data_IF_222274627390
#
_entry.id   IF_222274627390
#
_cell.length_a   1.000
_cell.length_b   1.000
_cell.length_c   1.000
_cell.angle_alpha   90.00
_cell.angle_beta   90.00
_cell.angle_gamma   90.00
#
_symmetry.space_group_name_H-M   'P 1'
#
loop_
_entity.id
_entity.type
_entity.pdbx_description
1 polymer ?
#
# COMPACT_ATOMS: atom_id res chain seq x y z
N UNK A 1 2.52 0.36 -25.87
CA UNK A 1 1.97 -0.44 -25.12
C UNK A 1 2.51 -1.83 -24.78
N UNK A 2 3.31 -2.32 -24.74
CA UNK A 2 4.36 -3.19 -24.04
C UNK A 2 4.78 -2.68 -22.55
N UNK A 3 5.43 -1.65 -22.72
CA UNK A 3 5.41 -1.26 -20.92
C UNK A 3 4.63 -0.90 -19.96
N UNK A 4 3.03 -0.54 -20.30
CA UNK A 4 1.92 -0.89 -19.46
C UNK A 4 1.54 -2.24 -19.14
N UNK A 5 2.03 -2.91 -20.14
CA UNK A 5 1.69 -4.47 -20.04
C UNK A 5 2.81 -4.75 -18.87
N UNK A 6 4.15 -5.02 -19.12
CA UNK A 6 4.66 -5.19 -17.93
C UNK A 6 4.89 -4.80 -16.80
N UNK A 7 4.40 -3.14 -16.68
CA UNK A 7 4.07 -2.77 -15.26
C UNK A 7 2.84 -3.19 -14.67
N UNK A 8 1.74 -3.60 -15.39
CA UNK A 8 0.43 -4.57 -14.90
C UNK A 8 0.96 -5.62 -14.76
N UNK A 9 2.13 -6.24 -15.72
CA UNK A 9 2.56 -7.72 -15.05
C UNK A 9 2.90 -7.92 -13.54
N UNK A 10 3.74 -6.97 -13.32
CA UNK A 10 4.80 -6.37 -12.14
C UNK A 10 4.00 -6.42 -11.26
N UNK A 11 3.12 -5.86 -11.47
CA UNK A 11 1.99 -5.10 -10.44
C UNK A 11 1.54 -6.47 -10.06
N UNK A 12 0.25 -7.51 -10.86
CA UNK A 12 0.05 -8.38 -10.67
C UNK A 12 0.85 -10.15 -9.86
N UNK A 13 2.09 -10.04 -10.29
CA UNK A 13 3.04 -10.72 -9.64
C UNK A 13 3.22 -10.16 -8.22
N UNK A 14 3.20 -9.27 -8.11
CA UNK A 14 3.59 -8.49 -6.27
C UNK A 14 2.79 -8.61 -5.90
N UNK A 15 1.49 -8.15 -6.09
CA UNK A 15 0.07 -8.43 -6.06
C UNK A 15 -0.26 -10.01 -5.35
N UNK A 16 -0.32 -11.07 -6.31
CA UNK A 16 0.00 -12.33 -6.11
C UNK A 16 1.08 -12.72 -4.93
N UNK A 17 2.19 -12.73 -4.56
CA UNK A 17 3.16 -12.57 -3.64
C UNK A 17 2.85 -12.30 -2.41
N UNK A 18 2.11 -10.81 -2.71
CA UNK A 18 1.72 -10.28 -1.29
C UNK A 18 0.64 -11.31 -0.73
N UNK A 19 -1.01 -11.48 -1.70
CA UNK A 19 -1.68 -12.40 -1.44
C UNK A 19 -1.58 -13.93 -0.73
N UNK A 20 -0.57 -14.39 -1.39
CA UNK A 20 0.03 -15.85 -1.14
C UNK A 20 0.77 -15.65 0.40
N UNK A 21 1.50 -14.46 0.37
CA UNK A 21 2.20 -14.04 2.28
C UNK A 21 1.07 -13.90 3.16
N UNK A 22 0.14 -13.37 2.86
CA UNK A 22 -1.19 -12.89 3.73
C UNK A 22 -2.21 -13.60 3.66
N UNK A 23 -2.29 -14.74 3.18
CA UNK A 23 -3.05 -15.95 2.98
C UNK A 23 -2.12 -16.86 3.97
N UNK A 24 -0.86 -17.18 3.93
CA UNK A 24 -0.17 -17.93 4.79
C UNK A 24 -0.13 -17.43 6.41
N UNK A 25 -0.42 -16.09 6.22
CA UNK A 25 -0.67 -15.25 7.98
C UNK A 25 -2.27 -15.74 8.55
N UNK A 26 -2.35 -16.79 8.84
CA UNK A 26 -3.58 -17.45 9.38
C UNK A 26 -4.39 -15.94 10.39
N UNK A 27 -4.21 -14.73 10.36
CA UNK A 27 -4.96 -13.49 10.92
C UNK A 27 -4.47 -12.35 9.95
N UNK A 28 -5.08 -12.13 9.15
CA UNK A 28 -5.04 -10.67 8.38
C UNK A 28 -4.92 -9.65 9.34
N UNK A 29 -6.07 -9.58 10.39
CA UNK A 29 -6.23 -8.63 11.14
C UNK A 29 -4.63 -8.63 11.95
N UNK A 30 -4.38 -9.26 12.30
CA UNK A 30 -2.83 -9.37 13.18
C UNK A 30 -1.66 -8.33 12.54
N UNK A 31 -1.70 -8.70 11.06
CA UNK A 31 -0.76 -8.88 9.82
C UNK A 31 -0.85 -7.09 9.87
N UNK A 32 -2.53 -7.00 9.80
CA UNK A 32 -2.73 -5.06 9.58
C UNK A 32 -2.42 -4.42 10.72
N UNK A 33 -2.89 -5.04 12.40
CA UNK A 33 -2.38 -4.02 13.24
C UNK A 33 -1.02 -3.79 13.30
N UNK A 34 0.22 -5.28 13.37
CA UNK A 34 1.53 -4.81 13.19
C UNK A 34 1.92 -4.15 12.05
N UNK A 35 1.39 -4.07 11.21
CA UNK A 35 1.78 -3.16 9.79
C UNK A 35 1.20 -1.64 10.26
N UNK A 36 0.44 -1.21 11.18
CA UNK A 36 -0.05 -0.26 11.45
C UNK A 36 1.01 0.56 12.84
N UNK A 37 1.02 -0.64 13.35
CA UNK A 37 2.08 -0.18 14.48
C UNK A 37 3.29 0.21 13.95
N UNK A 38 3.58 0.13 12.67
CA UNK A 38 4.78 0.34 11.99
C UNK A 38 5.19 1.41 11.67
N UNK A 39 3.63 1.68 11.06
CA UNK A 39 3.50 3.15 10.76
C UNK A 39 3.45 4.39 11.58
N UNK A 40 3.31 4.03 12.56
CA UNK A 40 3.49 4.65 14.33
C UNK A 40 4.37 5.06 14.54
N UNK A 41 5.64 4.39 14.19
CA UNK A 41 6.74 4.29 14.37
C UNK A 41 7.78 5.17 12.91
N UNK A 42 7.24 5.05 12.47
CA UNK A 42 7.52 5.64 11.10
C UNK A 42 6.49 5.53 9.67
N UNK A 43 5.84 7.14 10.17
CA UNK A 43 4.76 7.41 9.25
C UNK A 43 4.99 7.73 7.88
N UNK A 44 6.36 7.99 7.30
CA UNK A 44 6.76 8.59 6.30
C UNK A 44 7.22 6.95 5.16
N UNK A 45 6.56 5.85 5.47
CA UNK A 45 7.34 4.67 4.76
C UNK A 45 5.89 4.65 3.89
N UNK A 46 5.51 5.10 2.22
CA UNK A 46 4.52 4.75 1.08
C UNK A 46 4.89 3.06 1.06
N UNK A 47 6.00 2.76 0.71
CA UNK A 47 5.92 1.21 1.09
C UNK A 47 5.54 0.48 1.99
N UNK A 48 5.28 0.96 2.86
CA UNK A 48 4.40 0.26 4.69
C UNK A 48 2.77 0.23 4.22
N UNK A 49 2.30 2.33 3.82
CA UNK A 49 1.17 2.27 3.35
C UNK A 49 0.68 1.23 2.23
N UNK A 50 1.18 1.33 1.37
CA UNK A 50 1.17 0.63 -0.13
C UNK A 50 0.75 -0.81 0.18
N UNK A 51 1.74 -1.63 1.16
CA UNK A 51 1.50 -2.47 1.76
C UNK A 51 0.59 -3.23 3.11
N UNK A 52 -0.10 -2.14 3.91
CA UNK A 52 -1.60 -2.18 4.26
C UNK A 52 -2.51 -2.15 3.46
N UNK A 53 -2.36 -1.29 2.63
CA UNK A 53 -3.41 -1.13 1.14
C UNK A 53 -4.18 -2.76 0.93
N UNK A 54 -2.93 -3.13 0.36
CA UNK A 54 -2.68 -4.61 0.22
C UNK A 54 -3.52 -5.81 0.80
N UNK A 55 -3.30 -5.01 2.05
CA UNK A 55 -3.47 -5.91 3.25
C UNK A 55 -5.26 -5.96 3.32
N UNK A 56 -5.53 -5.26 3.59
CA UNK A 56 -7.08 -4.73 3.49
C UNK A 56 -7.56 -5.43 2.01
N UNK A 57 -6.75 -5.24 0.57
CA UNK A 57 -7.98 -5.44 -0.56
C UNK A 57 -7.95 -7.22 -0.17
N UNK A 58 -6.52 -7.69 0.11
CA UNK A 58 -6.59 -8.99 0.49
C UNK A 58 -7.70 -9.81 1.45
N UNK A 59 -8.01 -9.17 2.33
CA UNK A 59 -8.85 -9.50 3.31
C UNK A 59 -10.55 -9.24 3.00
N UNK A 60 -10.59 -8.06 2.11
CA UNK A 60 -12.17 -7.88 1.26
C UNK A 60 -12.55 -8.68 0.61
N UNK A 61 -11.64 -9.47 -0.68
CA UNK A 61 -11.96 -10.50 -1.19
C UNK A 61 -11.89 -11.92 -0.65
N UNK A 62 -11.53 -12.24 0.70
CA UNK A 62 -11.66 -13.66 1.27
C UNK A 62 -13.10 -13.12 2.45
N UNK A 63 -13.57 -12.05 2.66
CA UNK A 63 -14.56 -11.90 3.21
C UNK A 63 -16.33 -11.76 2.27
N UNK A 64 -16.75 -12.59 2.85
CA UNK A 64 -18.09 -12.79 2.51
C UNK A 64 -19.69 -12.26 2.50
N UNK A 65 -18.84 -11.37 3.19
CA UNK A 65 -19.83 -9.73 3.94
C UNK A 65 -19.42 -8.81 2.78
N UNK A 66 -20.47 -8.31 2.04
CA UNK A 66 -20.40 -7.36 1.11
C UNK A 66 -19.96 -6.21 1.79
N UNK A 67 -20.90 -5.86 2.83
CA UNK A 67 -20.89 -4.78 3.19
C UNK A 67 -19.27 -4.70 4.24
N UNK A 68 -18.85 -5.52 5.03
CA UNK A 68 -17.79 -5.55 5.90
C UNK A 68 -16.93 -5.73 4.29
N UNK A 69 -16.65 -6.23 3.35
CA UNK A 69 -15.08 -6.16 2.60
C UNK A 69 -15.84 -4.83 1.55
N UNK A 70 -16.82 -4.02 1.54
CA UNK A 70 -16.53 -2.75 1.24
C UNK A 70 -15.97 -1.83 1.60
N UNK A 71 -16.48 -2.26 3.29
CA UNK A 71 -15.77 -1.21 4.30
C UNK A 71 -13.76 -1.82 4.24
N UNK A 72 -13.60 -2.81 3.75
CA UNK A 72 -11.60 -3.20 3.80
C UNK A 72 -11.21 -2.40 2.25
N UNK A 73 -12.42 -2.45 1.41
CA UNK A 73 -11.99 -1.69 0.26
C UNK A 73 -11.85 -0.17 -0.06
N UNK A 74 -12.50 0.44 1.02
CA UNK A 74 -12.34 1.82 1.29
C UNK A 74 -11.25 2.22 2.19
N UNK A 75 -11.45 1.37 3.27
CA UNK A 75 -9.73 1.21 3.71
C UNK A 75 -8.42 1.55 2.85
N UNK A 76 -8.83 0.52 2.19
CA UNK A 76 -7.44 0.06 1.32
C UNK A 76 -6.98 1.38 0.35
N UNK A 77 -8.69 1.83 -0.60
CA UNK A 77 -8.32 2.91 -1.16
C UNK A 77 -7.69 4.34 -0.60
N UNK A 78 -8.07 4.34 0.72
CA UNK A 78 -7.22 5.62 1.79
C UNK A 78 -5.60 5.01 1.87
N UNK A 79 -5.27 4.36 2.02
CA UNK A 79 -3.83 3.65 2.32
C UNK A 79 -3.19 3.68 0.95
N UNK A 80 -3.58 3.81 0.03
CA UNK A 80 -2.97 3.90 -1.24
C UNK A 80 -3.03 5.25 -1.74
N UNK A 81 -4.31 6.51 -1.38
CA UNK A 81 -3.70 7.79 -1.52
C UNK A 81 -3.01 8.35 -0.43
N UNK A 82 -2.73 7.75 0.88
CA UNK A 82 -1.63 8.35 1.33
C UNK A 82 -0.20 8.22 1.15
N UNK A 83 -0.51 6.86 0.84
CA UNK A 83 0.93 6.00 0.29
C UNK A 83 1.55 7.24 -1.24
N UNK A 84 0.51 7.42 -1.75
CA UNK A 84 0.88 7.98 -3.39
C UNK A 84 0.93 9.57 -2.88
N UNK A 85 0.13 10.40 -2.14
CA UNK A 85 0.62 11.55 -1.70
C UNK A 85 1.99 11.82 -0.70
N UNK A 86 2.54 10.68 0.17
CA UNK A 86 3.72 10.44 0.53
C UNK A 86 5.14 10.73 -0.72
N UNK A 87 4.70 9.97 -1.55
CA UNK A 87 5.94 9.69 -2.66
C UNK A 87 5.70 11.40 -3.14
N UNK A 88 4.42 11.52 -3.73
CA UNK A 88 4.35 13.36 -4.29
C UNK A 88 5.37 14.16 -3.91
N UNK A 89 4.47 14.43 -1.87
CA UNK A 89 5.65 14.81 -1.30
C UNK A 89 6.87 15.02 -0.97
N UNK A 90 7.72 13.91 -1.17
CA UNK A 90 8.73 13.07 -1.22
C UNK A 90 9.78 13.72 -2.04
N UNK A 91 9.21 13.34 -3.45
CA UNK A 91 9.72 14.09 -4.78
C UNK A 91 9.63 15.31 -4.23
N UNK A 92 8.74 16.53 -4.39
CA UNK A 92 8.19 17.79 -4.24
C UNK A 92 9.76 18.57 -3.75
N UNK A 93 9.64 17.51 -2.56
CA UNK A 93 10.84 18.24 -1.49
C UNK A 93 11.98 17.91 -1.77
N UNK A 94 12.44 17.06 -2.94
CA UNK A 94 13.67 16.71 -3.17
C UNK A 94 14.44 17.58 -4.28
N UNK A 95 13.27 17.97 -5.04
CA UNK A 95 13.24 19.15 -6.24
C UNK A 95 13.09 20.35 -5.60
N UNK A 96 12.73 20.55 -4.40
CA UNK A 96 12.85 22.08 -3.97
C UNK A 96 14.14 22.11 -3.25
N UNK A 97 14.51 20.81 -2.39
CA UNK A 97 15.99 20.86 -1.78
C UNK A 97 16.80 21.28 -3.07
N UNK A 98 17.33 20.78 -4.23
CA UNK A 98 18.12 20.56 -5.06
C UNK A 98 18.22 22.24 -5.57
N UNK A 99 16.86 22.85 -5.38
CA UNK A 99 17.46 24.24 -5.97
C UNK A 99 17.54 25.00 -4.97
N UNK A 100 17.46 24.81 -3.57
CA UNK A 100 18.12 25.72 -2.51
C UNK A 100 19.43 25.66 -2.40
N UNK A 101 20.38 24.61 -2.59
CA UNK A 101 21.54 24.23 -2.48
C UNK A 101 22.48 25.06 -3.36
N UNK A 102 22.59 25.93 -4.44
CA UNK A 102 22.80 26.47 -5.39
C UNK A 102 22.67 28.20 -5.68
N UNK A 103 23.04 28.51 -4.80
CA UNK A 103 23.25 30.03 -4.51
C UNK A 103 24.60 30.37 -3.27
#
# INVERSE_FOLDING_TARGET
MVIRLLLFRIFTLKFKLILTVMESLLNFTDAISKLEEALLINPSKGNTLWVVGNAHTSYAFLTPDLMEAKGRFDKAAEYFQQAVDEVIISLSLRFRGNILFHY
#
